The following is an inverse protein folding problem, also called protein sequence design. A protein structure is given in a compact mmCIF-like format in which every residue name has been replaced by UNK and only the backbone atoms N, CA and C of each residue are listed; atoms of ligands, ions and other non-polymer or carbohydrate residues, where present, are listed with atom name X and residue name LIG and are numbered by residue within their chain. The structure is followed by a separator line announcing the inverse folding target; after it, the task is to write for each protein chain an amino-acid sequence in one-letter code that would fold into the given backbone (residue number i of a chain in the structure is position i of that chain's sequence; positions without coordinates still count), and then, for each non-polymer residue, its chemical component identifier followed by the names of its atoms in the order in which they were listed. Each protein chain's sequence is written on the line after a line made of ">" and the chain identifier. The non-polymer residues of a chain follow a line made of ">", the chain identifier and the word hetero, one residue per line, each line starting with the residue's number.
data_IF_705695109216
#
_entry.id   IF_705695109216
#
_cell.length_a   1.000
_cell.length_b   1.000
_cell.length_c   1.000
_cell.angle_alpha   90.00
_cell.angle_beta   90.00
_cell.angle_gamma   90.00
#
_symmetry.space_group_name_H-M   'P 1'
#
loop_
_entity.id
_entity.type
_entity.pdbx_description
1 polymer ?
#
# COMPACT_ATOMS: atom_id res chain seq x y z
N UNK A 1 7.21 2.78 -3.71
CA UNK A 1 6.66 3.16 -5.17
C UNK A 1 7.82 3.44 -5.91
N UNK A 2 7.38 3.27 -7.48
CA UNK A 2 8.14 3.48 -8.21
C UNK A 2 7.45 4.52 -9.33
N UNK A 3 8.35 5.61 -9.57
CA UNK A 3 7.54 6.25 -10.77
C UNK A 3 7.89 5.61 -12.15
N UNK A 4 6.91 5.77 -12.95
CA UNK A 4 7.50 5.07 -14.14
C UNK A 4 7.41 6.59 -15.32
N UNK A 5 7.97 6.78 -16.68
CA UNK A 5 7.87 7.36 -17.32
C UNK A 5 6.73 8.35 -17.97
N UNK A 6 5.79 7.82 -17.29
CA UNK A 6 4.40 8.15 -17.49
C UNK A 6 3.68 9.75 -16.65
N UNK A 7 4.95 9.55 -15.28
CA UNK A 7 4.88 10.45 -14.61
C UNK A 7 3.95 10.27 -13.49
N UNK A 8 3.91 8.84 -13.50
CA UNK A 8 2.53 8.08 -12.33
C UNK A 8 3.52 7.61 -11.90
N UNK A 9 3.65 7.43 -10.22
CA UNK A 9 3.66 6.97 -9.36
C UNK A 9 2.83 5.69 -8.89
N UNK A 10 3.20 4.62 -8.74
CA UNK A 10 2.87 3.26 -8.80
C UNK A 10 3.81 2.18 -7.23
N UNK A 11 2.34 1.59 -6.58
CA UNK A 11 2.75 0.74 -5.65
C UNK A 11 3.85 -0.51 -6.49
N UNK A 12 4.64 -0.71 -6.14
CA UNK A 12 5.44 -2.03 -6.32
C UNK A 12 6.31 -2.87 -5.20
N UNK A 13 6.08 -4.32 -5.59
CA UNK A 13 6.38 -5.77 -4.90
C UNK A 13 7.63 -5.99 -5.54
N UNK A 14 8.60 -6.30 -5.54
CA UNK A 14 9.70 -6.95 -6.12
C UNK A 14 10.44 -5.92 -7.06
N UNK A 15 10.39 -5.30 -6.82
CA UNK A 15 10.89 -4.32 -7.97
C UNK A 15 10.06 -3.98 -9.42
N UNK A 16 8.78 -4.82 -9.69
CA UNK A 16 7.63 -4.35 -10.92
C UNK A 16 6.75 -3.70 -10.12
N UNK A 17 6.24 -2.55 -10.82
CA UNK A 17 5.25 -1.57 -11.17
C UNK A 17 3.91 -2.38 -11.03
N UNK A 18 3.15 -2.40 -10.24
CA UNK A 18 1.28 -2.76 -9.78
C UNK A 18 0.94 -1.80 -10.49
N UNK A 19 0.57 -2.31 -11.83
CA UNK A 19 -0.09 -1.17 -12.57
C UNK A 19 -1.57 -1.42 -13.34
N UNK A 20 -1.00 -3.23 -13.54
CA UNK A 20 -2.27 -3.63 -14.60
C UNK A 20 -2.92 -4.80 -13.67
N UNK A 21 -4.05 -4.87 -13.07
CA UNK A 21 -5.10 -3.84 -13.13
C UNK A 21 -5.12 -3.04 -13.11
N UNK A 22 -4.18 -2.62 -12.19
CA UNK A 22 -4.20 -0.96 -11.19
C UNK A 22 -5.02 -1.23 -9.91
N UNK A 23 -4.86 0.06 -8.92
CA UNK A 23 -5.39 0.39 -8.11
C UNK A 23 -6.02 -0.80 -7.01
N UNK A 24 -7.19 -0.75 -6.63
CA UNK A 24 -7.85 -2.03 -6.01
C UNK A 24 -7.60 -3.20 -6.12
N UNK A 25 -7.52 -3.16 -7.70
CA UNK A 25 -6.86 -4.36 -8.00
C UNK A 25 -5.54 -5.23 -8.45
N UNK A 26 -4.63 -4.20 -7.41
CA UNK A 26 -3.14 -4.21 -7.78
C UNK A 26 -2.42 -3.86 -6.20
N UNK A 27 -2.38 -4.51 -5.30
CA UNK A 27 -1.98 -4.09 -3.90
C UNK A 27 -0.66 -4.63 -3.95
N UNK A 28 0.35 -3.87 -3.27
CA UNK A 28 1.77 -4.49 -2.75
C UNK A 28 1.68 -4.91 -1.08
N UNK A 29 1.67 -6.15 -0.56
CA UNK A 29 2.05 -6.27 0.87
C UNK A 29 3.05 -5.34 1.29
N UNK A 30 2.56 -4.63 2.85
CA UNK A 30 3.72 -4.17 3.07
C UNK A 30 3.98 -5.00 4.29
N UNK A 31 5.58 -5.18 4.70
CA UNK A 31 5.91 -5.78 6.20
C UNK A 31 5.64 -4.94 7.06
N UNK A 32 4.92 -5.29 8.37
CA UNK A 32 5.24 -4.92 9.68
C UNK A 32 6.34 -3.39 9.79
N UNK A 33 7.61 -3.67 9.43
CA UNK A 33 8.29 -3.18 9.91
C UNK A 33 8.49 -2.27 9.04
N UNK A 34 7.59 -1.83 7.59
CA UNK A 34 7.93 -0.95 6.52
C UNK A 34 6.15 -0.31 7.08
N UNK A 35 5.30 -0.84 7.98
CA UNK A 35 4.48 0.19 7.86
C UNK A 35 4.20 1.66 8.21
N UNK A 36 5.40 1.78 9.03
CA UNK A 36 5.19 3.38 9.30
C UNK A 36 5.71 4.18 7.89
N UNK A 37 6.81 3.69 7.42
CA UNK A 37 7.61 4.19 6.31
C UNK A 37 5.92 4.35 5.15
N UNK A 38 4.90 3.26 4.79
CA UNK A 38 3.81 3.89 4.03
C UNK A 38 3.00 4.61 4.36
N UNK A 39 2.97 4.82 5.78
CA UNK A 39 1.79 5.40 6.36
C UNK A 39 2.59 6.93 6.43
N UNK A 40 3.75 6.93 6.50
CA UNK A 40 4.66 8.48 6.43
C UNK A 40 4.37 9.52 4.78
N UNK A 41 4.30 8.00 3.78
CA UNK A 41 4.72 8.08 2.78
C UNK A 41 3.45 8.78 2.10
N UNK A 42 2.24 8.04 2.86
CA UNK A 42 0.57 8.63 2.43
C UNK A 42 0.62 9.85 2.64
N UNK A 43 0.73 10.44 4.36
CA UNK A 43 0.38 11.56 4.54
C UNK A 43 1.28 12.85 4.53
N UNK A 44 2.63 12.18 3.36
CA UNK A 44 3.66 12.80 2.57
C UNK A 44 2.73 13.55 1.10
N UNK A 45 1.69 13.13 0.65
CA UNK A 45 1.18 12.77 -0.50
C UNK A 45 0.24 14.22 -1.03
N UNK A 46 0.36 15.24 -1.60
CA UNK A 46 -0.15 16.02 -1.49
C UNK A 46 -1.64 16.03 -2.06
N UNK A 47 -1.82 15.11 -3.06
CA UNK A 47 -2.61 14.82 -3.70
C UNK A 47 -4.12 13.40 -3.29
N UNK A 48 -3.42 13.34 -2.10
CA UNK A 48 -4.18 12.36 -1.36
C UNK A 48 -4.43 10.31 -2.50
N UNK A 49 -3.35 10.39 -2.76
CA UNK A 49 -3.50 9.35 -3.74
C UNK A 49 -2.93 7.88 -2.92
N UNK A 50 -2.23 7.70 -1.76
CA UNK A 50 -1.53 6.46 -1.31
C UNK A 50 -2.95 5.75 -0.25
N UNK A 51 -3.65 4.71 -0.62
CA UNK A 51 -4.78 4.43 0.23
C UNK A 51 -3.66 2.56 0.77
N UNK A 52 -4.38 2.71 2.17
CA UNK A 52 -3.70 1.36 2.89
C UNK A 52 -4.75 1.06 3.41
N UNK A 53 -4.87 -0.80 2.82
CA UNK A 53 -5.53 -1.24 3.66
C UNK A 53 -4.96 -1.99 4.32
N UNK A 54 -6.15 -2.26 5.69
CA UNK A 54 -5.54 -3.10 6.77
C UNK A 54 -6.88 -4.36 7.09
N UNK A 55 -5.88 -5.34 7.14
CA UNK A 55 -6.08 -6.60 7.05
C UNK A 55 -6.90 -7.04 8.83
N UNK A 56 -7.82 -6.80 8.56
CA UNK A 56 -8.66 -6.99 9.85
C UNK A 56 -8.48 -8.24 10.65
N UNK A 57 -7.78 -8.59 11.51
CA UNK A 57 -7.59 -9.76 11.97
C UNK A 57 -8.81 -9.36 13.68
N UNK A 58 -9.94 -9.85 12.98
CA UNK A 58 -11.02 -10.20 14.06
C UNK A 58 -10.12 -11.67 14.84
N UNK A 59 -9.66 -10.90 15.97
CA UNK A 59 -9.17 -11.85 17.06
C UNK A 59 -10.83 -12.10 17.86
N UNK A 60 -11.14 -13.30 17.62
CA UNK A 60 -12.52 -13.98 18.62
C UNK A 60 -11.38 -13.72 20.04
N UNK A 61 -12.23 -13.21 20.73
CA UNK A 61 -12.16 -13.16 22.04
C UNK A 61 -12.91 -14.24 22.39
N UNK A 62 -12.54 -15.53 22.46
CA UNK A 62 -13.26 -16.15 23.14
C UNK A 62 -13.94 -15.95 24.74
N UNK A 63 -14.59 -15.77 24.95
CA UNK A 63 -15.63 -15.53 25.80
C UNK A 63 -15.29 -16.30 27.04
N UNK A 64 -15.19 -16.25 28.10
CA UNK A 64 -14.75 -16.85 29.46
C UNK A 64 -16.34 -17.11 30.08
#
# INVERSE_FOLDING_TARGET
>A
FVQLEDGIAYVAQFGEALNDPGGSGSLAWVSARDEQAVINAALGCPGECIFIEMEHVIRSVSAA
#
